data_IF_396836609605
#
_entry.id   IF_396836609605
#
_cell.length_a   1.000
_cell.length_b   1.000
_cell.length_c   1.000
_cell.angle_alpha   90.00
_cell.angle_beta   90.00
_cell.angle_gamma   90.00
#
_symmetry.space_group_name_H-M   'P 1'
#
loop_
_entity.id
_entity.type
_entity.pdbx_description
1 polymer ?
#
# COMPACT_ATOMS: atom_id res chain seq x y z
N UNK A 1 -18.46 31.10 -3.44
CA UNK A 1 -18.91 29.57 -4.16
C UNK A 1 -17.60 28.92 -4.65
N UNK A 2 -16.67 29.53 -5.09
CA UNK A 2 -15.89 28.90 -5.50
C UNK A 2 -14.66 28.05 -4.78
N UNK A 3 -14.64 28.63 -3.57
CA UNK A 3 -13.50 28.23 -2.40
C UNK A 3 -14.19 26.78 -2.07
N UNK A 4 -15.68 26.74 -1.75
CA UNK A 4 -16.36 25.42 -1.68
C UNK A 4 -15.68 24.58 -2.78
N UNK A 5 -15.66 24.54 -3.87
CA UNK A 5 -15.56 23.57 -5.04
C UNK A 5 -13.79 23.51 -5.15
N UNK A 6 -13.38 24.09 -4.46
CA UNK A 6 -11.64 23.75 -4.42
C UNK A 6 -11.58 22.71 -3.28
N UNK A 7 -12.16 23.43 -1.97
CA UNK A 7 -11.90 22.31 -1.02
C UNK A 7 -12.76 20.95 -1.10
N UNK A 8 -13.55 20.92 -2.02
CA UNK A 8 -14.07 19.32 -2.42
C UNK A 8 -13.23 18.75 -3.46
N UNK A 9 -12.76 19.60 -3.88
CA UNK A 9 -11.72 18.83 -5.32
C UNK A 9 -10.41 18.45 -4.39
N UNK A 10 -10.38 19.24 -3.26
CA UNK A 10 -8.66 18.61 -2.26
C UNK A 10 -9.08 17.15 -1.32
N UNK A 11 -10.77 17.37 -0.93
CA UNK A 11 -10.95 16.47 -0.25
C UNK A 11 -11.42 14.97 -1.43
N UNK A 12 -12.11 15.11 -2.58
CA UNK A 12 -12.31 14.10 -3.67
C UNK A 12 -10.47 13.46 -4.10
N UNK A 13 -9.66 14.55 -3.83
CA UNK A 13 -8.18 13.92 -4.53
C UNK A 13 -7.55 13.45 -2.91
N UNK A 14 -7.80 13.80 -1.34
CA UNK A 14 -7.45 12.67 -0.50
C UNK A 14 -8.16 11.04 -0.55
N UNK A 15 -9.36 11.14 -1.29
CA UNK A 15 -10.18 9.99 -1.00
C UNK A 15 -9.54 8.96 -2.19
N UNK A 16 -8.66 9.53 -3.20
CA UNK A 16 -7.76 8.65 -4.30
C UNK A 16 -6.34 8.86 -4.28
N UNK A 17 -5.93 9.10 -3.10
CA UNK A 17 -4.90 8.47 -2.92
C UNK A 17 -4.85 7.79 -1.92
N UNK A 18 -4.24 6.81 -2.26
CA UNK A 18 -4.55 5.04 -1.75
C UNK A 18 -3.51 5.37 -0.51
N UNK A 19 -3.69 5.24 0.93
CA UNK A 19 -2.85 5.18 2.10
C UNK A 19 -2.43 4.02 2.05
N UNK A 20 -0.74 4.53 2.35
CA UNK A 20 -0.04 3.42 2.33
C UNK A 20 -0.24 2.01 2.87
N UNK A 21 0.14 1.15 2.42
CA UNK A 21 -1.33 0.04 3.05
C UNK A 21 -0.30 -1.34 3.51
N UNK A 22 1.38 -0.87 3.59
CA UNK A 22 2.58 -2.05 3.85
C UNK A 22 2.34 -1.56 5.38
N UNK A 23 1.85 -2.76 6.31
CA UNK A 23 1.98 -2.77 7.60
C UNK A 23 0.66 -3.20 8.24
N UNK A 24 0.40 -3.64 10.01
CA UNK A 24 -0.56 -3.68 10.34
C UNK A 24 -0.90 -2.64 11.49
N UNK A 25 -1.91 -1.54 11.20
CA UNK A 25 -1.96 -0.30 11.90
C UNK A 25 -0.91 0.64 11.77
N UNK A 26 -0.74 1.74 12.39
CA UNK A 26 -0.54 2.62 11.77
C UNK A 26 1.04 3.12 12.74
N UNK A 27 1.46 1.91 13.41
CA UNK A 27 2.88 1.87 13.91
C UNK A 27 3.40 1.58 12.81
N UNK A 28 3.52 0.14 12.30
CA UNK A 28 3.89 -0.94 12.06
C UNK A 28 3.91 -0.29 10.43
N UNK A 29 2.87 0.78 10.27
CA UNK A 29 2.72 1.27 8.66
C UNK A 29 3.54 2.67 8.42
N UNK A 30 3.52 3.41 9.61
CA UNK A 30 5.16 4.59 9.59
C UNK A 30 6.30 3.64 9.51
N UNK A 31 6.59 2.62 9.93
CA UNK A 31 8.12 2.18 9.84
C UNK A 31 8.26 1.62 8.46
N UNK A 32 7.51 0.55 7.67
CA UNK A 32 7.50 -0.10 6.15
C UNK A 32 7.76 0.91 5.57
N UNK A 33 7.15 2.18 5.67
CA UNK A 33 7.13 3.56 4.49
C UNK A 33 8.49 3.91 4.91
N UNK A 34 8.75 4.23 6.05
CA UNK A 34 10.32 4.68 6.06
C UNK A 34 11.36 3.80 6.03
N UNK A 35 11.25 2.57 5.87
CA UNK A 35 11.84 1.48 5.04
C UNK A 35 12.08 1.48 3.58
N UNK A 36 11.00 1.88 3.32
CA UNK A 36 10.69 1.86 1.36
C UNK A 36 10.73 3.03 1.18
N UNK A 37 11.19 3.97 1.72
CA UNK A 37 11.40 5.42 1.09
C UNK A 37 12.21 5.66 -0.08
N UNK A 38 13.86 4.58 0.48
CA UNK A 38 14.58 5.29 -0.34
C UNK A 38 14.60 4.05 -1.78
N UNK A 39 13.37 3.48 -2.35
CA UNK A 39 13.30 2.15 -3.00
C UNK A 39 11.85 2.81 -3.93
N UNK A 40 11.19 1.61 -4.68
CA UNK A 40 10.07 1.93 -5.59
C UNK A 40 8.98 1.61 -4.31
N UNK A 41 8.66 2.67 -3.80
CA UNK A 41 7.48 2.99 -2.87
C UNK A 41 5.82 2.80 -3.80
N UNK A 42 5.65 2.93 -4.75
CA UNK A 42 4.70 2.90 -5.54
C UNK A 42 4.34 1.04 -5.43
N UNK A 43 5.26 0.53 -5.78
CA UNK A 43 5.80 -1.14 -6.45
C UNK A 43 5.36 -1.53 -5.09
N UNK A 44 6.43 -1.54 -4.18
CA UNK A 44 6.27 -1.86 -2.93
C UNK A 44 4.90 -1.54 -2.29
N UNK A 45 3.89 -0.65 -2.23
CA UNK A 45 2.45 -0.76 -1.93
C UNK A 45 1.74 -1.12 -2.29
N UNK A 46 1.98 -1.79 -3.97
CA UNK A 46 1.12 -2.26 -4.48
C UNK A 46 1.19 -3.75 -4.19
N UNK A 47 2.73 -4.44 -3.87
CA UNK A 47 2.34 -5.89 -3.18
C UNK A 47 1.62 -6.16 -1.87
N UNK A 48 1.35 -4.99 -0.88
CA UNK A 48 0.95 -4.89 -0.14
C UNK A 48 -0.32 -4.80 -0.18
N UNK A 49 -1.03 -4.10 -1.31
CA UNK A 49 -2.39 -4.27 -1.84
C UNK A 49 -2.80 -5.73 -1.95
N UNK A 50 -1.90 -6.07 -2.61
CA UNK A 50 -2.21 -8.01 -3.29
C UNK A 50 -2.34 -8.74 -2.42
N UNK A 51 -1.06 -8.96 -1.17
CA UNK A 51 -1.27 -9.69 0.06
C UNK A 51 -1.97 -8.94 0.97
N UNK A 52 -2.65 -8.31 0.80
CA UNK A 52 -3.80 -7.87 2.41
C UNK A 52 -5.09 -8.81 1.10
N UNK A 53 -5.35 -8.47 -0.05
CA UNK A 53 -6.51 -8.97 -0.59
C UNK A 53 -6.64 -10.42 -0.66
N UNK A 54 -5.57 -11.25 -1.06
CA UNK A 54 -5.10 -12.72 -0.68
C UNK A 54 -5.72 -12.90 0.63
N UNK A 55 -5.20 -12.36 1.46
CA UNK A 55 -5.11 -12.81 3.05
C UNK A 55 -6.66 -12.68 3.81
N UNK A 56 -7.33 -11.37 3.62
CA UNK A 56 -8.58 -11.16 4.14
C UNK A 56 -9.49 -11.14 3.06
N UNK A 57 -9.58 -11.18 1.56
CA UNK A 57 -10.71 -11.29 0.69
C UNK A 57 -10.52 -12.23 -0.02
N UNK A 58 -9.45 -13.34 0.04
CA UNK A 58 -9.68 -14.08 -0.84
C UNK A 58 -9.22 -15.70 0.56
N UNK A 59 -9.36 -15.19 1.79
CA UNK A 59 -8.87 -16.05 2.46
C UNK A 59 -7.57 -17.55 2.39
N UNK A 60 -6.58 -16.74 1.44
CA UNK A 60 -5.37 -18.02 1.12
C UNK A 60 -4.75 -18.08 2.37
N UNK A 61 -3.89 -19.56 2.35
CA UNK A 61 -3.17 -19.79 3.32
C UNK A 61 -1.84 -18.51 3.68
N UNK A 62 -1.92 -17.94 4.89
CA UNK A 62 -0.91 -16.98 4.56
C UNK A 62 0.23 -17.56 3.90
N UNK A 63 0.64 -18.72 4.40
CA UNK A 63 2.05 -19.34 3.78
C UNK A 63 2.37 -18.92 2.21
N UNK A 64 1.41 -19.24 1.72
CA UNK A 64 0.84 -19.43 -0.15
C UNK A 64 0.77 -17.60 -0.15
N UNK A 65 0.06 -16.53 0.26
CA UNK A 65 0.15 -15.38 0.48
C UNK A 65 1.59 -14.44 -0.03
N UNK A 66 2.36 -15.31 1.29
CA UNK A 66 3.39 -14.99 1.92
C UNK A 66 4.84 -15.04 1.11
N UNK A 67 4.26 -16.14 0.03
CA UNK A 67 5.25 -16.14 -0.92
C UNK A 67 4.79 -15.57 -2.27
N UNK A 68 3.97 -15.74 -2.68
CA UNK A 68 3.25 -14.32 -3.61
C UNK A 68 4.29 -13.11 -3.47
N UNK A 69 3.89 -12.06 -2.06
CA UNK A 69 4.14 -11.23 -1.91
C UNK A 69 5.66 -11.06 -2.14
N UNK A 70 6.69 -12.13 -1.72
CA UNK A 70 8.26 -12.18 -1.90
C UNK A 70 8.42 -12.13 -3.01
N UNK A 71 7.89 -12.86 -3.66
CA UNK A 71 8.13 -12.44 -5.59
C UNK A 71 7.78 -11.72 -5.79
N UNK A 72 6.66 -10.91 -5.62
CA UNK A 72 6.36 -9.69 -5.68
C UNK A 72 7.73 -8.47 -5.84
N UNK A 73 7.93 -8.75 -4.50
CA UNK A 73 9.02 -7.80 -4.09
C UNK A 73 10.24 -7.81 -4.67
N UNK A 74 10.45 -9.37 -4.60
CA UNK A 74 11.98 -9.43 -5.72
C UNK A 74 11.83 -9.11 -6.87
N UNK A 75 10.98 -8.72 -7.91
CA UNK A 75 10.32 -8.04 -9.31
C UNK A 75 10.66 -6.73 -8.86
N UNK A 76 11.08 -6.04 -8.00
CA UNK A 76 11.48 -4.51 -7.73
C UNK A 76 12.35 -4.59 -7.62
N UNK A 77 13.21 -3.59 -8.63
CA UNK A 77 14.62 -3.90 -8.66
C UNK A 77 16.14 -2.60 -8.13
N UNK A 78 15.04 -2.56 -6.18
CA UNK A 78 15.77 -2.07 -5.31
C UNK A 78 14.86 -2.03 -3.75
N UNK A 79 14.08 -3.05 -3.70
CA UNK A 79 13.33 -2.93 -2.72
C UNK A 79 14.44 -3.95 -1.45
#
# INVERSE_FOLDING_TARGET
>A
MQTYFTLLLLAVQSLTAQAWKCGIGPVSSTISYIIAFPSDVMGIDRCCIEHDALVDGLHLERKEADRIFCDCLAGKDSW
#
